data_IF_148938828699
#
_entry.id   IF_148938828699
#
_cell.length_a   1.000
_cell.length_b   1.000
_cell.length_c   1.000
_cell.angle_alpha   90.00
_cell.angle_beta   90.00
_cell.angle_gamma   90.00
#
_symmetry.space_group_name_H-M   'P 1'
#
loop_
_entity.id
_entity.type
_entity.pdbx_description
1 polymer ?
#
# COMPACT_ATOMS: atom_id res chain seq x y z
N UNK A 1 -10.05 38.36 12.06
CA UNK A 1 -10.30 36.99 11.04
C UNK A 1 -9.12 37.50 10.11
N UNK A 2 -8.32 35.80 10.26
CA UNK A 2 -7.27 35.52 9.32
C UNK A 2 -7.71 35.41 7.94
N UNK A 3 -7.80 36.09 6.92
CA UNK A 3 -7.95 35.43 6.14
C UNK A 3 -7.32 34.50 5.15
N UNK A 4 -7.49 33.43 5.33
CA UNK A 4 -7.37 32.54 4.37
C UNK A 4 -7.01 32.54 3.08
N UNK A 5 -5.77 32.85 2.77
CA UNK A 5 -5.95 33.36 1.21
C UNK A 5 -5.28 32.13 0.69
N UNK A 6 -6.37 32.15 -0.55
CA UNK A 6 -5.91 30.08 -1.21
C UNK A 6 -5.65 30.33 -2.04
N UNK A 7 -3.88 29.90 -1.52
CA UNK A 7 -2.61 29.60 -2.33
C UNK A 7 -3.33 29.20 -4.45
N UNK A 8 -3.08 30.27 -4.68
CA UNK A 8 -3.25 29.99 -6.18
C UNK A 8 -2.51 28.57 -6.71
N UNK A 9 -3.32 27.76 -7.40
CA UNK A 9 -2.03 27.22 -8.30
C UNK A 9 -1.69 27.84 -9.01
N UNK A 10 -0.95 28.70 -9.30
CA UNK A 10 -0.90 29.81 -10.40
C UNK A 10 0.54 28.90 -11.37
N UNK A 11 1.21 28.34 -10.90
CA UNK A 11 2.53 27.57 -11.56
C UNK A 11 1.32 26.18 -11.66
N UNK A 12 0.98 26.07 -13.26
CA UNK A 12 0.45 24.76 -14.23
C UNK A 12 1.63 24.71 -14.89
N UNK A 13 2.03 23.12 -14.24
CA UNK A 13 3.25 21.93 -15.41
C UNK A 13 2.15 21.50 -16.40
N UNK A 14 2.45 21.45 -17.64
CA UNK A 14 2.04 20.74 -18.38
C UNK A 14 2.53 19.44 -19.04
N UNK A 15 2.61 18.11 -18.25
CA UNK A 15 3.69 16.86 -18.52
C UNK A 15 2.56 16.23 -20.47
N UNK A 16 3.55 16.25 -20.92
CA UNK A 16 2.67 15.10 -22.12
C UNK A 16 3.62 13.93 -22.01
N UNK A 17 2.45 12.73 -22.10
CA UNK A 17 2.64 11.34 -22.38
C UNK A 17 1.87 10.46 -23.53
N UNK A 18 3.11 9.92 -23.91
CA UNK A 18 2.70 8.55 -24.91
C UNK A 18 1.65 7.91 -24.25
N UNK A 19 0.82 6.96 -25.01
CA UNK A 19 -0.18 6.52 -24.18
C UNK A 19 0.84 5.01 -23.65
N UNK A 20 2.02 4.60 -24.01
CA UNK A 20 2.44 3.52 -22.88
C UNK A 20 3.18 4.26 -21.69
N UNK A 21 3.55 5.83 -21.97
CA UNK A 21 4.25 5.93 -20.28
C UNK A 21 2.65 6.48 -19.40
N UNK A 22 1.65 7.04 -20.17
CA UNK A 22 0.39 7.31 -18.98
C UNK A 22 -0.33 5.89 -18.54
N UNK A 23 -0.07 4.66 -19.24
CA UNK A 23 -0.49 3.02 -18.69
C UNK A 23 0.10 3.11 -17.56
N UNK A 24 1.62 3.52 -17.79
CA UNK A 24 2.85 3.03 -16.86
C UNK A 24 2.95 3.89 -15.21
N UNK A 25 2.22 5.83 -15.96
CA UNK A 25 2.04 6.30 -14.69
C UNK A 25 1.08 5.95 -14.05
N UNK A 26 -0.58 5.44 -14.48
CA UNK A 26 -1.59 4.80 -13.78
C UNK A 26 -1.13 3.56 -12.89
N UNK A 27 -0.44 2.72 -13.45
CA UNK A 27 0.09 1.27 -12.79
C UNK A 27 1.05 1.81 -11.65
N UNK A 28 2.04 2.80 -11.67
CA UNK A 28 2.56 3.58 -10.37
C UNK A 28 1.43 4.00 -9.16
N UNK A 29 0.22 4.60 -10.14
CA UNK A 29 -0.40 5.64 -9.04
C UNK A 29 -1.17 4.49 -8.59
N UNK A 30 -1.64 3.73 -9.07
CA UNK A 30 -2.68 2.38 -8.15
C UNK A 30 -2.44 2.01 -7.33
N UNK A 31 -0.32 1.36 -7.57
CA UNK A 31 0.44 0.63 -6.50
C UNK A 31 0.70 1.36 -4.99
N UNK A 32 1.02 2.38 -5.70
CA UNK A 32 1.42 3.60 -4.61
C UNK A 32 -0.32 4.10 -3.86
N UNK A 33 -1.13 3.75 -4.30
CA UNK A 33 -2.84 4.22 -3.75
C UNK A 33 -2.97 5.70 -3.97
N UNK A 34 -2.50 6.42 -4.85
CA UNK A 34 -3.00 7.59 -5.76
C UNK A 34 -4.13 7.80 -6.19
N UNK A 35 -4.99 8.40 -6.21
CA UNK A 35 -6.37 8.62 -6.76
C UNK A 35 -6.11 9.68 -7.59
N UNK A 36 -4.71 10.48 -7.93
CA UNK A 36 -4.70 11.70 -8.91
C UNK A 36 -2.88 11.94 -9.17
N UNK A 37 -2.64 11.89 -10.57
CA UNK A 37 -1.19 12.15 -11.21
C UNK A 37 -0.68 12.99 -10.30
N UNK A 38 -1.43 14.03 -10.13
CA UNK A 38 -0.86 15.30 -9.55
C UNK A 38 -0.06 15.35 -8.06
N UNK A 39 -0.97 14.71 -7.43
CA UNK A 39 -0.73 13.90 -5.92
C UNK A 39 0.68 12.88 -5.92
N UNK A 40 0.37 12.09 -6.94
CA UNK A 40 1.30 11.13 -7.33
C UNK A 40 2.86 12.04 -7.24
N UNK A 41 2.36 12.88 -8.84
CA UNK A 41 3.74 13.02 -8.81
C UNK A 41 4.60 14.05 -8.00
N UNK A 42 3.73 15.22 -7.39
CA UNK A 42 4.37 16.12 -6.23
C UNK A 42 5.26 15.40 -5.15
N UNK A 43 4.40 14.54 -4.76
CA UNK A 43 4.92 13.69 -3.34
C UNK A 43 6.57 13.18 -4.15
N UNK A 44 6.19 12.20 -5.10
CA UNK A 44 7.60 11.45 -5.51
C UNK A 44 8.57 12.63 -6.04
N UNK A 45 8.50 14.13 -6.38
CA UNK A 45 9.32 14.98 -7.07
C UNK A 45 10.04 15.66 -5.63
N UNK A 46 8.74 15.57 -4.64
CA UNK A 46 9.05 16.26 -3.21
C UNK A 46 10.31 15.33 -2.29
N UNK A 47 9.56 13.78 -2.52
CA UNK A 47 10.18 13.14 -1.42
C UNK A 47 11.36 11.80 -2.30
N UNK A 48 11.23 11.75 -3.38
CA UNK A 48 12.24 10.81 -3.77
C UNK A 48 11.65 9.58 -4.09
N UNK A 49 10.37 9.27 -3.15
CA UNK A 49 10.00 8.15 -3.20
C UNK A 49 8.57 8.15 -2.72
N UNK A 50 7.40 7.00 -3.44
CA UNK A 50 6.17 7.25 -3.02
C UNK A 50 6.14 6.14 -1.73
N UNK A 51 5.09 6.25 -0.27
CA UNK A 51 5.08 5.30 0.29
C UNK A 51 4.11 4.22 -0.20
N UNK A 52 4.22 3.21 0.03
CA UNK A 52 3.60 2.00 -0.93
C UNK A 52 2.51 2.04 0.25
N UNK A 53 1.37 1.66 -0.56
CA UNK A 53 0.38 1.32 -0.25
C UNK A 53 0.55 -0.38 0.82
N UNK A 54 -0.19 0.32 1.97
CA UNK A 54 -0.63 -1.17 3.03
C UNK A 54 -1.67 -1.76 2.37
N UNK A 55 -2.21 -2.93 1.75
CA UNK A 55 -3.07 -4.11 2.05
C UNK A 55 -4.05 -3.88 3.12
N UNK A 56 -5.10 -4.26 2.53
CA UNK A 56 -5.57 -5.05 3.98
C UNK A 56 -4.62 -6.37 4.17
N UNK A 57 -4.43 -7.26 3.35
CA UNK A 57 -3.86 -8.38 3.58
C UNK A 57 -2.40 -8.33 4.21
N UNK A 58 -1.53 -7.34 4.29
CA UNK A 58 -0.57 -7.49 4.58
C UNK A 58 -0.71 -6.80 6.50
N UNK A 59 -1.66 -6.35 6.82
CA UNK A 59 -2.02 -5.89 8.12
C UNK A 59 -2.77 -7.05 8.47
N UNK A 60 -3.42 -8.36 7.38
CA UNK A 60 -4.04 -9.57 8.34
C UNK A 60 -2.76 -10.09 8.06
N UNK A 61 -2.16 -10.41 7.51
CA UNK A 61 -0.59 -11.10 7.77
C UNK A 61 0.31 -11.02 8.97
N UNK A 62 0.28 -9.91 9.17
CA UNK A 62 0.95 -9.16 10.31
C UNK A 62 0.77 -9.76 11.69
N UNK A 63 -0.91 -9.29 11.73
CA UNK A 63 -1.90 -9.86 12.57
C UNK A 63 -1.96 -11.35 12.75
N UNK A 64 -1.91 -12.37 12.03
CA UNK A 64 -1.91 -13.62 11.91
C UNK A 64 -0.42 -14.17 12.79
N UNK A 65 0.79 -13.53 12.12
CA UNK A 65 2.07 -14.06 12.68
C UNK A 65 2.73 -13.42 14.20
N UNK A 66 1.85 -12.20 14.84
CA UNK A 66 1.67 -11.95 15.65
C UNK A 66 1.26 -13.00 17.02
N UNK A 67 -0.10 -14.14 16.33
CA UNK A 67 -0.37 -14.79 16.33
C UNK A 67 -0.06 -15.98 16.69
N UNK A 68 0.64 -16.77 15.60
CA UNK A 68 1.83 -17.88 15.50
C UNK A 68 2.85 -17.54 16.44
N UNK A 69 3.20 -16.53 16.72
CA UNK A 69 4.33 -16.29 17.41
C UNK A 69 3.98 -16.44 19.06
N UNK A 70 2.49 -16.23 19.27
CA UNK A 70 1.82 -16.09 20.74
C UNK A 70 1.46 -17.51 20.88
N UNK A 71 1.01 -18.28 20.27
CA UNK A 71 0.76 -19.86 20.17
C UNK A 71 2.25 -20.70 20.25
N UNK A 72 3.59 -20.37 19.70
CA UNK A 72 5.16 -21.39 20.16
C UNK A 72 5.22 -20.54 21.25
N UNK A 73 4.85 -19.33 21.65
CA UNK A 73 5.49 -19.12 23.55
C UNK A 73 4.38 -19.70 23.94
N UNK A 74 3.54 -20.30 23.47
CA UNK A 74 2.78 -20.91 24.83
C UNK A 74 2.25 -22.63 24.80
N UNK A 75 3.49 -23.04 23.67
CA UNK A 75 3.96 -24.58 23.28
C UNK A 75 3.04 -25.14 22.88
N UNK A 76 2.09 -24.66 22.06
CA UNK A 76 0.90 -25.32 21.36
C UNK A 76 1.27 -26.47 20.35
N UNK A 77 0.47 -27.68 20.21
CA UNK A 77 0.99 -28.35 19.26
C UNK A 77 1.32 -28.32 18.62
N UNK A 78 2.45 -28.85 17.34
CA UNK A 78 2.73 -28.46 16.29
C UNK A 78 1.96 -28.53 15.02
N UNK A 79 0.98 -29.75 15.40
CA UNK A 79 -0.39 -29.27 14.57
C UNK A 79 -1.28 -28.43 14.31
N UNK A 80 -1.40 -27.35 15.89
CA UNK A 80 -2.59 -26.11 15.66
C UNK A 80 -1.19 -25.33 15.00
N UNK A 81 0.46 -25.41 15.21
CA UNK A 81 0.90 -24.44 14.67
C UNK A 81 1.27 -24.38 13.35
N UNK A 82 1.42 -25.63 12.81
CA UNK A 82 1.35 -26.42 11.26
C UNK A 82 -0.50 -25.59 10.44
N UNK A 83 -1.17 -25.62 10.80
CA UNK A 83 -2.88 -25.01 10.71
C UNK A 83 -2.67 -23.27 10.52
N UNK A 84 -1.95 -22.97 11.59
CA UNK A 84 -2.00 -21.62 11.17
C UNK A 84 -0.81 -20.79 10.36
N UNK A 85 0.04 -22.06 10.30
CA UNK A 85 0.95 -21.68 8.69
C UNK A 85 0.29 -21.41 7.89
N UNK A 86 -0.41 -22.53 7.56
CA UNK A 86 -1.13 -23.09 6.20
C UNK A 86 -2.90 -21.55 6.16
N UNK A 87 -3.00 -21.40 7.62
CA UNK A 87 -4.08 -20.29 7.55
C UNK A 87 -3.27 -18.67 6.69
N UNK A 88 -2.38 -18.51 7.20
CA UNK A 88 -1.41 -17.41 6.76
C UNK A 88 -0.95 -17.25 5.60
N UNK A 89 -0.58 -18.92 4.76
CA UNK A 89 -0.50 -18.99 3.37
C UNK A 89 -1.16 -18.68 2.86
N UNK A 90 -2.81 -19.06 3.23
CA UNK A 90 -3.63 -18.74 2.28
C UNK A 90 -4.21 -17.16 2.03
N UNK A 91 -3.60 -16.45 2.94
CA UNK A 91 -4.21 -15.36 2.93
C UNK A 91 -3.29 -14.13 1.75
N UNK A 92 -1.97 -14.75 1.95
CA UNK A 92 -0.72 -14.21 1.44
C UNK A 92 -0.59 -14.79 -0.03
N UNK A 93 -1.48 -15.49 -0.36
CA UNK A 93 -1.52 -16.29 -1.74
C UNK A 93 -3.22 -15.12 -2.64
N UNK A 94 -3.68 -14.51 -1.47
CA UNK A 94 -4.38 -13.38 -2.11
C UNK A 94 -5.88 -14.26 -2.08
N UNK A 95 -5.88 -15.15 -0.79
CA UNK A 95 -7.45 -15.98 -0.70
C UNK A 95 -8.99 -15.99 -1.54
N UNK A 96 -8.75 -16.66 -2.66
CA UNK A 96 -9.88 -17.09 -3.13
C UNK A 96 -10.88 -17.11 -2.07
N UNK A 97 -12.21 -16.02 -2.19
CA UNK A 97 -13.60 -16.62 -1.65
C UNK A 97 -14.25 -17.97 -2.60
#
# INVERSE_FOLDING_TARGET
MEEQVKQNKESRITIRLSKSELETLEAKMSQAGYKSAGAFIRDFVANGQVKPKLSSDVVQIARELMNLASMINAERPGSELLEKVKHIARINVGGVQ
#
